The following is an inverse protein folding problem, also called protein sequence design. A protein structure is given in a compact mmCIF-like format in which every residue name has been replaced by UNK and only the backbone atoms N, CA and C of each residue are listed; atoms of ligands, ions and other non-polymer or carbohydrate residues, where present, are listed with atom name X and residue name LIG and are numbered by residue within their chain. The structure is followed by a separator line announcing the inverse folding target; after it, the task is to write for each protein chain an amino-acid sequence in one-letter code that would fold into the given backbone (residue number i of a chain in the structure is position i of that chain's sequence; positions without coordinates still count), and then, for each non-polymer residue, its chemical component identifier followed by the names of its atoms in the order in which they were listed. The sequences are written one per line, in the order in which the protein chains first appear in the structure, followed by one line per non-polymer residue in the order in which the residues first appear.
data_IF_987263043948
#
_entry.id   IF_987263043948
#
_cell.length_a   1.000
_cell.length_b   1.000
_cell.length_c   1.000
_cell.angle_alpha   90.00
_cell.angle_beta   90.00
_cell.angle_gamma   90.00
#
_symmetry.space_group_name_H-M   'P 1'
#
loop_
_entity.id
_entity.type
_entity.pdbx_description
1 polymer ?
#
# COMPACT_ATOMS: atom_id res chain seq x y z
N UNK A 1 -40.12 -26.00 -80.04
CA UNK A 1 -41.09 -26.27 -78.88
C UNK A 1 -40.20 -25.67 -77.95
N UNK A 2 -41.00 -24.20 -77.84
CA UNK A 2 -40.07 -23.71 -76.49
C UNK A 2 -41.70 -23.30 -76.18
N UNK A 3 -41.66 -23.55 -74.98
CA UNK A 3 -42.68 -23.20 -73.87
C UNK A 3 -42.12 -22.04 -73.06
N UNK A 4 -43.41 -21.03 -73.11
CA UNK A 4 -42.94 -19.68 -72.10
C UNK A 4 -43.99 -20.04 -70.46
N UNK A 5 -43.17 -19.89 -69.70
CA UNK A 5 -44.15 -19.93 -68.42
C UNK A 5 -44.14 -18.77 -68.31
N UNK A 6 -44.93 -18.31 -68.36
CA UNK A 6 -45.42 -16.47 -67.33
C UNK A 6 -45.29 -16.86 -65.76
N UNK A 7 -44.91 -16.53 -64.92
CA UNK A 7 -45.13 -16.30 -63.37
C UNK A 7 -45.74 -14.90 -62.86
N UNK A 8 -47.21 -15.11 -62.50
CA UNK A 8 -47.75 -13.94 -62.31
C UNK A 8 -47.62 -14.07 -60.66
N UNK A 9 -46.75 -12.64 -60.33
CA UNK A 9 -46.34 -12.36 -58.99
C UNK A 9 -47.83 -11.73 -58.29
N UNK A 10 -47.96 -12.28 -57.39
CA UNK A 10 -49.24 -12.61 -56.10
C UNK A 10 -48.45 -11.18 -55.28
N UNK A 11 -48.45 -10.44 -55.15
CA UNK A 11 -48.39 -8.98 -54.22
C UNK A 11 -49.44 -9.12 -52.80
N UNK A 12 -49.07 -9.94 -51.93
CA UNK A 12 -49.88 -10.12 -50.89
C UNK A 12 -48.85 -8.75 -49.68
N UNK A 13 -49.81 -7.85 -49.56
CA UNK A 13 -49.21 -6.77 -48.36
C UNK A 13 -50.31 -7.34 -47.00
N UNK A 14 -48.97 -8.17 -46.22
CA UNK A 14 -49.88 -8.64 -45.15
C UNK A 14 -49.75 -7.04 -44.16
N UNK A 15 -50.35 -6.52 -43.85
CA UNK A 15 -50.16 -5.59 -42.28
C UNK A 15 -49.70 -6.44 -41.11
N UNK A 16 -48.82 -6.40 -40.72
CA UNK A 16 -48.17 -6.58 -39.76
C UNK A 16 -49.16 -5.67 -38.44
N UNK A 17 -50.42 -5.91 -37.81
CA UNK A 17 -50.85 -5.76 -36.44
C UNK A 17 -50.10 -5.60 -35.56
N UNK A 18 -49.13 -4.66 -34.81
CA UNK A 18 -48.31 -4.59 -33.82
C UNK A 18 -49.39 -4.61 -32.60
N UNK A 19 -49.62 -5.74 -31.89
CA UNK A 19 -50.20 -5.38 -30.54
C UNK A 19 -49.08 -5.25 -29.74
N UNK A 20 -49.20 -4.45 -29.49
CA UNK A 20 -47.93 -3.49 -28.21
C UNK A 20 -48.84 -4.58 -27.12
N UNK A 21 -48.09 -5.80 -26.73
CA UNK A 21 -48.79 -6.19 -25.37
C UNK A 21 -47.60 -6.12 -24.36
N UNK A 22 -47.85 -4.89 -23.67
CA UNK A 22 -47.33 -4.51 -22.08
C UNK A 22 -46.79 -4.89 -21.14
N UNK A 23 -46.63 -6.22 -21.55
CA UNK A 23 -46.19 -7.33 -20.58
C UNK A 23 -44.63 -7.49 -21.08
N UNK A 24 -43.90 -7.13 -19.68
CA UNK A 24 -42.26 -7.07 -19.48
C UNK A 24 -42.17 -8.51 -18.84
N UNK A 25 -41.67 -9.25 -19.96
CA UNK A 25 -40.46 -10.08 -19.67
C UNK A 25 -39.33 -10.18 -18.24
N UNK A 26 -40.04 -11.13 -17.63
CA UNK A 26 -38.72 -11.00 -16.03
C UNK A 26 -37.06 -11.21 -16.58
N UNK A 27 -36.99 -11.41 -17.82
CA UNK A 27 -35.12 -11.53 -18.28
C UNK A 27 -34.95 -9.80 -18.65
N UNK A 28 -35.95 -8.85 -19.61
CA UNK A 28 -36.14 -7.77 -19.17
C UNK A 28 -36.07 -6.50 -18.13
N UNK A 29 -36.95 -7.06 -17.38
CA UNK A 29 -36.50 -6.45 -16.07
C UNK A 29 -34.93 -6.69 -15.21
N UNK A 30 -34.72 -8.08 -15.36
CA UNK A 30 -33.33 -8.13 -14.98
C UNK A 30 -32.25 -7.49 -15.48
N UNK A 31 -32.00 -7.12 -16.84
CA UNK A 31 -31.41 -6.29 -17.71
C UNK A 31 -31.14 -4.88 -17.57
N UNK A 32 -32.34 -4.55 -17.36
CA UNK A 32 -32.32 -3.12 -17.00
C UNK A 32 -31.73 -3.01 -15.20
N UNK A 33 -32.38 -3.91 -14.73
CA UNK A 33 -31.84 -3.77 -13.03
C UNK A 33 -30.21 -4.00 -13.14
N UNK A 34 -29.88 -4.96 -13.89
CA UNK A 34 -28.42 -4.57 -14.24
C UNK A 34 -27.26 -3.46 -15.09
N UNK A 35 -28.40 -2.96 -15.96
CA UNK A 35 -27.96 -1.74 -15.80
C UNK A 35 -27.84 -0.54 -15.43
N UNK A 36 -28.94 -0.25 -14.48
CA UNK A 36 -29.44 0.42 -13.64
C UNK A 36 -28.17 0.51 -12.16
N UNK A 37 -28.05 -1.08 -11.61
CA UNK A 37 -26.71 -1.83 -11.20
C UNK A 37 -25.48 -0.99 -11.68
N UNK A 38 -25.16 -1.22 -12.62
CA UNK A 38 -24.10 -0.58 -13.69
C UNK A 38 -23.97 0.78 -13.26
N UNK A 39 -25.12 1.66 -13.66
CA UNK A 39 -25.22 3.14 -13.25
C UNK A 39 -25.07 3.33 -12.10
N UNK A 40 -25.92 2.97 -11.27
CA UNK A 40 -25.46 3.59 -10.01
C UNK A 40 -24.42 2.67 -8.95
N UNK A 41 -23.56 1.98 -9.06
CA UNK A 41 -22.24 1.33 -9.32
C UNK A 41 -21.00 2.48 -10.08
N UNK A 42 -21.23 3.86 -10.10
CA UNK A 42 -20.81 4.30 -11.45
C UNK A 42 -19.25 4.01 -11.59
N UNK A 43 -18.67 3.62 -12.73
CA UNK A 43 -17.65 4.07 -13.43
C UNK A 43 -16.34 4.41 -12.62
N UNK A 44 -15.94 3.11 -11.48
CA UNK A 44 -14.88 3.11 -10.97
C UNK A 44 -13.76 3.21 -11.41
N UNK A 45 -13.84 4.16 -12.38
CA UNK A 45 -12.11 4.96 -13.26
C UNK A 45 -10.98 3.98 -12.43
N UNK A 46 -10.75 2.96 -12.47
CA UNK A 46 -9.44 2.82 -12.43
C UNK A 46 -8.58 3.58 -11.67
N UNK A 47 -8.76 3.33 -10.30
CA UNK A 47 -7.90 4.72 -9.73
C UNK A 47 -6.64 4.33 -9.79
N UNK A 48 -5.69 5.04 -11.00
CA UNK A 48 -4.45 4.86 -11.05
C UNK A 48 -3.74 4.81 -9.67
N UNK A 49 -3.02 3.86 -9.22
CA UNK A 49 -2.10 4.12 -8.23
C UNK A 49 -0.75 5.05 -8.08
N UNK A 50 -0.82 5.88 -7.32
CA UNK A 50 0.39 7.15 -7.35
C UNK A 50 1.00 6.08 -7.67
N UNK A 51 2.47 6.51 -8.15
CA UNK A 51 3.57 6.48 -8.49
C UNK A 51 4.41 5.69 -7.48
N UNK A 52 4.70 6.94 -6.29
CA UNK A 52 4.53 6.87 -4.80
C UNK A 52 4.77 5.32 -3.98
N UNK A 53 3.73 4.85 -4.95
CA UNK A 53 2.83 3.69 -4.19
C UNK A 53 3.01 2.19 -4.92
N UNK A 54 3.57 2.79 -6.22
CA UNK A 54 3.68 1.55 -7.28
C UNK A 54 5.05 0.85 -7.11
N UNK A 55 4.86 -0.36 -7.39
CA UNK A 55 5.97 -1.25 -8.01
C UNK A 55 7.59 -0.27 -8.36
N UNK A 56 8.61 -1.06 -7.37
CA UNK A 56 9.72 -0.87 -7.02
C UNK A 56 9.65 0.48 -5.66
N UNK A 57 8.58 1.10 -5.39
CA UNK A 57 8.78 1.89 -4.05
C UNK A 57 8.87 0.80 -2.70
N UNK A 58 8.52 -0.29 -2.62
CA UNK A 58 9.31 -1.07 -1.80
C UNK A 58 10.49 -2.35 -2.38
N UNK A 59 11.55 -1.93 -1.93
CA UNK A 59 12.75 -2.47 -1.95
C UNK A 59 13.34 -3.60 -1.14
N UNK A 60 13.43 -4.77 -1.73
CA UNK A 60 13.95 -5.85 -0.93
C UNK A 60 15.54 -6.01 -1.03
N UNK A 61 15.98 -6.76 -0.12
CA UNK A 61 17.51 -6.89 -0.27
C UNK A 61 17.61 -8.78 0.49
N UNK A 62 18.24 -9.81 0.08
CA UNK A 62 18.31 -10.74 0.39
C UNK A 62 16.77 -11.45 1.08
N UNK A 63 15.73 -11.12 0.29
CA UNK A 63 14.44 -11.55 0.85
C UNK A 63 13.85 -11.44 1.90
N UNK A 64 14.35 -9.76 2.02
CA UNK A 64 13.45 -8.66 2.98
C UNK A 64 13.66 -7.43 2.66
N UNK A 65 12.40 -7.26 2.81
CA UNK A 65 12.07 -5.35 3.11
C UNK A 65 12.58 -4.37 3.53
N UNK A 66 13.63 -3.80 2.52
CA UNK A 66 14.62 -2.90 3.78
C UNK A 66 14.48 -1.46 2.30
N UNK A 67 14.75 -0.25 3.31
CA UNK A 67 14.91 0.85 2.72
C UNK A 67 16.15 1.17 3.27
N UNK A 68 17.02 2.11 2.72
CA UNK A 68 18.62 3.08 3.05
C UNK A 68 18.31 4.12 2.81
N UNK A 69 18.54 5.44 3.54
CA UNK A 69 18.86 6.69 3.19
C UNK A 69 20.20 6.92 4.04
N UNK A 70 21.05 7.80 2.74
CA UNK A 70 21.97 8.52 3.73
C UNK A 70 21.95 10.07 3.94
N UNK A 71 22.77 10.53 4.42
CA UNK A 71 22.38 11.99 4.85
C UNK A 71 23.92 12.35 4.78
N UNK A 72 24.02 13.21 4.02
CA UNK A 72 25.46 14.03 3.95
C UNK A 72 25.96 14.86 5.00
N UNK A 73 26.57 14.75 5.93
CA UNK A 73 27.36 15.54 6.88
C UNK A 73 28.86 16.23 6.64
N UNK A 74 29.19 16.89 5.84
CA UNK A 74 30.35 17.11 5.30
C UNK A 74 30.70 17.91 6.76
N UNK A 75 32.10 17.67 7.01
CA UNK A 75 33.45 18.23 7.95
C UNK A 75 32.70 17.64 9.34
N UNK A 76 32.18 16.87 9.41
CA UNK A 76 31.98 15.88 10.86
C UNK A 76 32.64 14.36 10.88
N UNK A 77 33.49 13.96 11.92
CA UNK A 77 34.26 12.84 11.57
C UNK A 77 33.03 11.66 11.97
N UNK A 78 32.99 11.01 11.74
CA UNK A 78 32.23 9.47 11.98
C UNK A 78 31.95 9.38 13.42
N UNK A 79 33.05 9.82 14.34
CA UNK A 79 32.86 9.87 16.11
C UNK A 79 31.57 10.94 15.79
N UNK A 80 32.10 12.25 15.49
CA UNK A 80 30.92 13.05 15.70
C UNK A 80 29.54 12.88 14.90
N UNK A 81 29.24 12.51 13.83
CA UNK A 81 28.31 11.61 13.30
C UNK A 81 27.33 10.42 14.40
N UNK A 82 28.33 9.85 15.06
CA UNK A 82 27.83 8.76 15.65
C UNK A 82 27.02 9.63 16.88
N UNK A 83 27.69 10.41 17.84
CA UNK A 83 27.24 11.12 19.15
C UNK A 83 26.26 11.63 18.21
N UNK A 84 25.93 12.41 17.79
CA UNK A 84 24.81 13.01 17.13
C UNK A 84 23.60 12.41 16.49
N UNK A 85 24.20 11.24 15.74
CA UNK A 85 23.34 10.22 15.80
C UNK A 85 22.38 9.38 17.02
N UNK A 86 22.91 8.94 17.95
CA UNK A 86 22.68 8.48 19.17
C UNK A 86 21.98 9.07 19.72
N UNK A 87 22.04 10.49 19.45
CA UNK A 87 21.20 11.43 20.77
C UNK A 87 20.03 11.72 19.96
N UNK A 88 19.68 11.81 18.45
CA UNK A 88 19.21 11.69 17.57
C UNK A 88 17.99 10.30 17.88
N UNK A 89 18.64 9.47 17.68
CA UNK A 89 18.04 7.96 18.31
C UNK A 89 17.22 7.80 19.43
N UNK A 90 17.85 8.39 20.50
CA UNK A 90 17.39 8.47 21.74
C UNK A 90 16.08 9.18 22.08
N UNK A 91 16.06 10.73 21.14
CA UNK A 91 14.68 11.83 21.65
C UNK A 91 13.70 10.78 20.63
N UNK A 92 14.42 9.69 19.43
CA UNK A 92 13.06 9.17 18.55
C UNK A 92 12.29 7.88 19.47
N UNK A 93 12.98 6.85 19.93
CA UNK A 93 12.19 6.20 21.04
C UNK A 93 11.29 6.71 21.79
N UNK A 94 10.81 8.31 21.97
CA UNK A 94 10.46 9.23 22.92
C UNK A 94 9.47 9.77 22.44
N UNK A 95 8.99 10.32 20.96
CA UNK A 95 8.18 10.38 20.20
C UNK A 95 6.99 10.14 20.73
N UNK A 96 6.00 10.85 20.68
CA UNK A 96 4.69 10.40 21.12
C UNK A 96 4.02 9.04 20.13
N UNK A 97 4.75 8.81 18.67
CA UNK A 97 4.16 7.58 18.00
C UNK A 97 4.58 6.32 18.48
N UNK A 98 6.00 6.19 19.52
CA UNK A 98 6.39 5.38 19.90
C UNK A 98 6.04 4.92 21.11
N UNK A 99 5.51 3.53 21.37
CA UNK A 99 5.11 2.70 22.25
C UNK A 99 6.45 2.84 23.63
N UNK A 100 6.08 2.24 24.69
CA UNK A 100 7.19 1.78 25.66
C UNK A 100 7.96 0.72 25.55
N UNK A 101 7.79 0.34 24.07
CA UNK A 101 8.52 -1.17 23.53
C UNK A 101 9.72 -0.47 22.60
N UNK A 102 9.52 0.86 22.11
CA UNK A 102 10.82 1.48 21.48
C UNK A 102 12.15 1.37 22.13
N UNK A 103 13.34 1.27 21.49
CA UNK A 103 14.57 1.38 22.75
C UNK A 103 15.61 1.22 21.78
N UNK A 104 16.77 2.33 22.15
CA UNK A 104 18.13 2.40 21.05
C UNK A 104 18.27 0.67 21.95
N UNK A 105 18.71 -0.37 20.70
CA UNK A 105 18.92 -1.87 21.38
C UNK A 105 20.14 -2.37 21.61
N UNK A 106 21.15 -1.18 20.87
CA UNK A 106 22.35 -1.93 20.44
C UNK A 106 23.22 -0.64 20.24
N UNK A 107 24.51 -0.45 20.52
CA UNK A 107 25.35 0.48 20.48
C UNK A 107 26.77 0.20 20.21
N UNK A 108 27.63 0.17 19.07
CA UNK A 108 28.84 0.12 18.97
C UNK A 108 29.77 1.57 18.39
N UNK A 109 30.48 1.62 19.56
CA UNK A 109 31.19 3.07 19.09
C UNK A 109 32.74 2.69 18.19
N UNK A 110 33.04 1.75 18.52
CA UNK A 110 34.40 1.01 18.40
C UNK A 110 33.78 1.46 16.57
N UNK A 111 32.43 1.11 15.84
CA UNK A 111 32.73 0.66 14.77
C UNK A 111 31.60 2.01 13.96
N UNK A 112 31.20 2.52 14.64
CA UNK A 112 30.05 3.80 15.00
C UNK A 112 28.48 3.09 14.53
N UNK A 113 28.27 2.61 15.17
CA UNK A 113 26.65 1.65 14.94
C UNK A 113 25.89 1.64 15.74
N UNK A 114 24.45 1.78 15.20
CA UNK A 114 23.68 2.42 16.57
C UNK A 114 21.90 1.45 15.84
N UNK A 115 21.84 0.24 16.44
CA UNK A 115 20.64 -0.58 16.17
C UNK A 115 19.21 -0.30 17.52
N UNK A 116 18.40 0.20 16.64
CA UNK A 116 16.90 0.45 16.99
C UNK A 116 15.90 -0.44 16.86
N UNK A 117 15.38 -0.89 17.91
CA UNK A 117 14.37 -1.20 18.08
C UNK A 117 12.50 -0.52 18.13
N UNK A 118 11.91 -0.45 17.07
CA UNK A 118 10.91 0.30 17.42
C UNK A 118 9.54 -0.54 17.18
N UNK A 119 8.28 0.41 17.40
CA UNK A 119 7.19 -0.60 18.01
C UNK A 119 6.11 0.80 18.04
N UNK A 120 5.14 0.85 17.42
CA UNK A 120 4.26 1.90 17.43
C UNK A 120 2.90 1.63 16.23
N UNK A 121 2.24 2.61 16.59
CA UNK A 121 0.58 1.94 15.74
C UNK A 121 0.51 2.10 14.67
N UNK A 122 0.34 2.04 13.78
CA UNK A 122 0.01 2.14 12.02
C UNK A 122 -1.36 2.22 12.05
N UNK A 123 -1.80 3.65 12.10
CA UNK A 123 -3.39 3.96 12.03
C UNK A 123 -3.71 3.83 10.09
N UNK A 124 -4.92 2.82 9.94
CA UNK A 124 -5.21 2.58 8.75
C UNK A 124 -6.61 3.83 8.47
N UNK A 125 -7.17 3.80 9.24
CA UNK A 125 -8.55 4.46 9.55
C UNK A 125 -9.02 4.99 11.06
N UNK A 126 -9.32 6.28 11.23
CA UNK A 126 -9.49 6.49 12.44
C UNK A 126 -10.98 7.72 12.49
N UNK A 127 -11.76 6.43 12.10
CA UNK A 127 -13.64 6.74 12.12
C UNK A 127 -14.05 6.67 13.37
N UNK A 128 -15.14 7.75 13.67
CA UNK A 128 -15.37 7.82 15.09
C UNK A 128 -16.16 6.22 15.71
N UNK A 129 -16.15 5.18 14.83
CA UNK A 129 -16.73 4.28 15.75
C UNK A 129 -15.96 2.71 15.30
N UNK A 130 -14.89 3.28 14.58
CA UNK A 130 -13.86 1.86 14.07
C UNK A 130 -12.44 2.67 13.38
N UNK A 131 -11.84 2.34 14.45
CA UNK A 131 -10.28 2.39 14.83
C UNK A 131 -9.57 1.13 14.14
N UNK A 132 -9.04 1.23 12.81
CA UNK A 132 -8.89 0.11 12.05
C UNK A 132 -6.69 0.77 12.25
N UNK A 133 -6.07 0.07 12.92
CA UNK A 133 -4.84 -0.51 13.20
C UNK A 133 -4.47 -1.76 13.52
N UNK A 134 -2.66 -1.39 13.23
CA UNK A 134 -1.63 -2.64 13.18
C UNK A 134 -0.69 -1.99 14.26
N UNK A 135 -0.22 -2.79 15.26
CA UNK A 135 1.03 -2.52 15.98
C UNK A 135 1.92 -2.66 15.15
N UNK A 136 2.83 -1.61 14.91
CA UNK A 136 4.19 -1.76 13.35
C UNK A 136 5.34 -1.94 14.34
N UNK A 137 6.04 -2.79 14.15
CA UNK A 137 7.50 -2.86 15.02
C UNK A 137 8.46 -2.91 13.06
N UNK A 138 9.60 -2.48 12.98
CA UNK A 138 10.84 -2.42 12.68
C UNK A 138 11.93 -2.09 13.40
N UNK A 139 13.09 -2.46 12.41
CA UNK A 139 14.58 -2.00 13.14
C UNK A 139 15.19 -0.75 12.38
N UNK A 140 15.75 0.12 12.96
CA UNK A 140 16.62 0.73 12.33
C UNK A 140 18.42 0.63 12.69
N UNK A 141 19.16 0.50 11.59
CA UNK A 141 20.21 0.23 11.77
C UNK A 141 21.08 1.32 11.38
N UNK A 142 22.02 2.35 11.87
CA UNK A 142 22.55 3.39 11.94
C UNK A 142 24.20 2.85 11.82
N UNK A 143 24.58 3.58 10.83
CA UNK A 143 26.26 3.23 10.47
C UNK A 143 26.54 5.13 10.32
N UNK A 144 27.59 5.11 11.06
CA UNK A 144 28.61 6.72 10.54
C UNK A 144 29.41 6.39 10.27
N UNK A 145 29.94 7.22 9.44
CA UNK A 145 31.68 7.33 8.90
C UNK A 145 31.72 8.73 8.26
N UNK A 146 33.59 9.59 8.47
CA UNK A 146 33.53 10.30 7.93
C UNK A 146 32.47 11.34 6.99
N UNK A 147 31.76 12.34 6.93
CA UNK A 147 30.93 13.15 6.29
C UNK A 147 29.51 12.46 5.88
N UNK A 148 29.13 11.28 6.79
CA UNK A 148 27.82 10.47 6.26
C UNK A 148 27.42 9.64 7.72
N UNK A 149 25.84 9.47 7.02
CA UNK A 149 24.86 8.75 8.30
C UNK A 149 24.13 8.09 7.33
N UNK A 150 24.37 6.98 7.26
CA UNK A 150 23.78 5.95 6.60
C UNK A 150 22.51 5.08 7.76
N UNK A 151 21.10 5.20 7.39
CA UNK A 151 20.08 4.51 8.40
C UNK A 151 19.04 3.35 7.26
N UNK A 152 19.72 2.53 7.66
CA UNK A 152 18.22 1.30 7.12
C UNK A 152 17.61 0.67 7.93
N UNK A 153 16.03 1.23 7.46
CA UNK A 153 15.14 0.33 8.17
C UNK A 153 14.64 -1.24 7.17
N UNK A 154 13.99 -1.80 8.15
CA UNK A 154 14.10 -3.42 8.04
C UNK A 154 13.38 -3.51 9.30
N UNK A 155 13.49 -5.44 8.68
CA UNK A 155 12.67 -6.24 9.75
C UNK A 155 11.27 -5.47 10.67
N UNK A 156 10.44 -5.45 9.36
CA UNK A 156 9.03 -4.75 9.50
C UNK A 156 8.75 -6.17 9.94
N UNK A 157 7.33 -5.97 10.81
CA UNK A 157 6.23 -7.15 11.40
C UNK A 157 4.97 -5.92 11.28
N UNK A 158 3.97 -6.84 11.78
CA UNK A 158 2.40 -6.31 11.86
C UNK A 158 1.29 -7.14 12.65
N UNK A 159 1.22 -6.48 13.83
CA UNK A 159 0.35 -7.18 14.76
C UNK A 159 -1.13 -6.74 14.62
N UNK A 160 -1.95 -7.59 14.11
CA UNK A 160 -3.01 -7.01 13.21
C UNK A 160 -4.17 -7.10 14.19
N UNK A 161 -5.24 -6.53 14.35
CA UNK A 161 -6.91 -6.91 15.18
C UNK A 161 -6.54 -7.49 16.88
N UNK A 162 -5.33 -7.08 17.10
CA UNK A 162 -4.74 -7.23 18.44
C UNK A 162 -5.86 -7.38 19.76
N UNK A 163 -6.29 -8.57 20.19
CA UNK A 163 -7.38 -9.01 21.48
C UNK A 163 -8.37 -9.59 20.69
N UNK A 164 -8.82 -9.83 19.51
CA UNK A 164 -9.78 -10.06 19.01
C UNK A 164 -9.12 -11.85 18.55
N UNK A 165 -10.28 -12.88 18.20
CA UNK A 165 -10.36 -14.29 17.97
C UNK A 165 -9.64 -13.95 16.20
N UNK A 166 -9.45 -12.71 15.14
CA UNK A 166 -8.93 -12.98 14.20
C UNK A 166 -7.49 -12.20 14.53
N UNK A 167 -7.00 -11.72 15.72
CA UNK A 167 -5.53 -11.65 15.54
C UNK A 167 -4.09 -12.57 14.94
N UNK A 168 -3.87 -11.63 14.28
CA UNK A 168 -2.86 -12.30 13.13
C UNK A 168 -1.56 -11.51 13.27
N UNK A 169 -0.53 -12.29 13.10
CA UNK A 169 1.08 -11.75 12.80
C UNK A 169 1.31 -11.32 11.34
N UNK A 170 1.65 -10.71 10.73
CA UNK A 170 2.24 -10.41 9.40
C UNK A 170 3.64 -9.75 8.82
N UNK A 171 4.50 -10.05 8.05
CA UNK A 171 5.23 -9.91 7.64
C UNK A 171 5.56 -9.02 6.62
N UNK A 172 6.70 -7.78 6.40
CA UNK A 172 6.51 -6.68 5.31
C UNK A 172 6.37 -7.41 3.74
N UNK A 173 6.79 -8.57 3.74
CA UNK A 173 7.19 -9.34 2.26
C UNK A 173 5.81 -9.77 2.28
N UNK A 174 4.86 -10.71 3.51
CA UNK A 174 3.31 -10.94 2.59
C UNK A 174 3.08 -9.90 2.83
N UNK A 175 3.24 -9.04 3.34
CA UNK A 175 1.78 -7.63 3.17
C UNK A 175 2.07 -6.60 2.09
N UNK A 176 3.10 -6.11 1.80
CA UNK A 176 3.57 -4.83 0.66
C UNK A 176 4.71 -5.52 -0.21
N UNK A 177 5.54 -6.79 -0.08
CA UNK A 177 6.34 -6.54 -1.30
C UNK A 177 5.42 -6.32 -2.67
N UNK A 178 6.38 -6.09 -3.79
CA UNK A 178 5.70 -5.92 -4.93
C UNK A 178 5.38 -7.56 -5.64
N UNK A 179 5.86 -8.17 -5.18
CA UNK A 179 4.98 -9.70 -5.93
C UNK A 179 3.71 -9.75 -5.21
N UNK A 180 3.52 -9.65 -3.49
CA UNK A 180 2.31 -9.37 -2.91
C UNK A 180 0.65 -9.12 -3.14
N UNK A 181 1.50 -7.31 -3.75
CA UNK A 181 0.80 -6.20 -3.41
C UNK A 181 0.07 -6.12 -4.45
N UNK A 182 0.42 -6.28 -5.52
CA UNK A 182 -0.21 -5.68 -7.17
C UNK A 182 -0.61 -7.48 -8.09
N UNK A 183 -1.81 -7.60 -8.65
CA UNK A 183 -2.06 -8.30 -9.51
C UNK A 183 -1.20 -8.53 -10.69
N UNK A 184 -0.98 -9.80 -11.51
CA UNK A 184 0.07 -10.43 -11.94
C UNK A 184 0.25 -9.11 -13.33
N UNK A 185 -0.55 -8.03 -14.13
CA UNK A 185 -0.75 -7.01 -15.09
C UNK A 185 0.13 -6.05 -14.23
N UNK A 186 -0.11 -6.14 -12.84
CA UNK A 186 0.90 -5.16 -12.20
C UNK A 186 -0.52 -3.85 -12.11
N UNK A 187 -1.18 -3.66 -12.24
CA UNK A 187 -2.67 -2.38 -13.12
C UNK A 187 -3.63 -2.63 -11.69
N UNK A 188 -3.52 -3.69 -10.99
CA UNK A 188 -4.26 -3.10 -9.46
C UNK A 188 -3.77 -3.70 -8.19
N UNK A 189 -4.44 -3.47 -7.37
CA UNK A 189 -3.95 -4.02 -5.83
C UNK A 189 -4.58 -5.52 -5.80
N UNK A 190 -3.85 -6.47 -4.86
CA UNK A 190 -4.24 -7.78 -4.60
C UNK A 190 -5.22 -7.39 -3.44
N UNK A 191 -6.41 -8.53 -3.77
CA UNK A 191 -7.62 -8.32 -2.51
C UNK A 191 -6.89 -8.91 -1.37
N UNK A 192 -7.61 -8.41 0.17
CA UNK A 192 -6.92 -8.70 1.27
C UNK A 192 -6.28 -7.90 1.98
N UNK A 193 -6.41 -6.42 1.84
CA UNK A 193 -5.65 -5.06 2.56
C UNK A 193 -4.65 -5.11 2.54
N UNK A 194 -3.57 -5.52 1.90
CA UNK A 194 -2.28 -5.35 1.21
C UNK A 194 -2.46 -3.53 0.92
N UNK A 195 -2.93 -2.99 0.13
CA UNK A 195 -3.15 -1.55 0.02
C UNK A 195 -3.19 -1.06 0.87
N UNK A 196 -4.04 -0.82 2.02
CA UNK A 196 -3.61 -0.29 3.40
C UNK A 196 -2.33 -0.50 3.97
N UNK A 197 -1.56 -1.56 3.68
CA UNK A 197 0.01 -1.84 4.97
C UNK A 197 1.01 -1.24 3.71
N UNK A 198 0.72 -1.47 2.61
CA UNK A 198 1.59 -1.11 2.16
C UNK A 198 1.80 0.64 1.58
N UNK A 199 0.80 1.08 1.59
CA UNK A 199 0.49 2.81 1.56
C UNK A 199 0.84 3.26 2.51
N UNK A 200 0.47 2.97 4.20
CA UNK A 200 0.94 3.39 5.60
C UNK A 200 2.25 3.34 5.67
N UNK A 201 2.81 2.07 5.24
CA UNK A 201 4.56 1.85 5.76
C UNK A 201 4.84 3.06 4.84
N UNK A 202 4.96 2.93 3.62
CA UNK A 202 5.47 3.81 2.92
C UNK A 202 5.53 5.12 3.46
N UNK A 203 4.15 6.21 3.40
CA UNK A 203 4.19 7.27 3.92
C UNK A 203 4.82 7.14 5.52
N UNK A 204 5.15 6.35 5.99
CA UNK A 204 5.19 5.70 7.59
C UNK A 204 7.09 6.38 7.55
N UNK A 205 7.35 5.36 6.63
CA UNK A 205 8.72 5.67 6.17
C UNK A 205 9.31 6.25 5.83
N UNK A 206 8.82 7.50 5.12
CA UNK A 206 9.35 8.91 4.59
C UNK A 206 9.22 9.98 5.79
N UNK A 207 8.03 9.66 6.90
CA UNK A 207 7.91 10.61 8.00
C UNK A 207 9.35 10.04 8.92
N UNK A 208 9.52 9.62 8.92
CA UNK A 208 10.84 8.65 9.82
C UNK A 208 12.01 8.98 9.48
N UNK A 209 12.16 8.90 7.52
CA UNK A 209 13.76 9.15 7.12
C UNK A 209 13.58 10.71 7.32
N UNK A 210 12.08 11.50 6.98
CA UNK A 210 12.46 12.65 6.94
C UNK A 210 12.66 13.72 8.34
N UNK A 211 11.75 12.45 9.80
CA UNK A 211 12.41 13.72 10.49
C UNK A 211 13.75 13.76 11.25
N UNK A 212 13.96 12.06 11.14
CA UNK A 212 15.85 12.13 11.12
C UNK A 212 16.95 13.05 10.76
N UNK A 213 16.37 13.24 9.91
CA UNK A 213 17.47 13.99 8.51
C UNK A 213 17.47 15.67 8.50
N UNK A 214 16.12 16.43 9.22
CA UNK A 214 16.31 17.28 10.22
C UNK A 214 16.72 17.25 11.58
N UNK A 215 16.67 16.55 12.57
CA UNK A 215 17.38 16.42 13.67
C UNK A 215 19.00 16.32 13.43
N UNK A 216 19.51 15.10 12.59
CA UNK A 216 21.09 14.99 12.38
C UNK A 216 21.44 16.76 11.15
N UNK A 217 21.19 17.11 10.99
CA UNK A 217 21.08 18.92 10.86
C UNK A 217 21.07 19.86 11.31
N UNK A 218 20.38 19.60 12.77
CA UNK A 218 20.79 20.17 14.00
C UNK A 218 21.80 20.21 14.64
#
# INVERSE_FOLDING_TARGET
MKKIIIALSFFASTMTCYAQTGWETVDNQQEEVKQEKKALFGNTKDKVIPAKYYKGAVTEKNGRVCWTKTYELPGLTGADIYAKALATMQRFVKTEKQTNKSIVAVVNRNTNQIGVRLCEHLVFSDKLLSLDQALFNYHLFVACSDGKCTVKLTNITYRYEIGRPTEVNYTAEEMISDAVSFNKKGTKYTKGGTKKFREKTIDRKDEVFAWIGEELKK
#
